data_IF_259488146928
#
_entry.id   IF_259488146928
#
_cell.length_a   1.000
_cell.length_b   1.000
_cell.length_c   1.000
_cell.angle_alpha   90.00
_cell.angle_beta   90.00
_cell.angle_gamma   90.00
#
_symmetry.space_group_name_H-M   'P 1'
#
loop_
_entity.id
_entity.type
_entity.pdbx_description
1 polymer ?
#
# COMPACT_ATOMS: atom_id res chain seq x y z
N UNK A 1 -30.13 39.94 -18.51
CA UNK A 1 -28.20 39.61 -18.50
C UNK A 1 -28.42 39.17 -17.17
N UNK A 2 -28.68 39.49 -15.62
CA UNK A 2 -28.66 39.36 -14.55
C UNK A 2 -28.88 37.92 -14.04
N UNK A 3 -30.33 37.39 -14.50
CA UNK A 3 -30.97 36.17 -14.57
C UNK A 3 -30.01 34.78 -14.76
N UNK A 4 -28.91 34.87 -15.89
CA UNK A 4 -28.28 33.86 -15.83
C UNK A 4 -26.59 33.50 -14.68
N UNK A 5 -26.40 34.68 -14.56
CA UNK A 5 -25.30 34.74 -13.25
C UNK A 5 -25.72 34.06 -12.12
N UNK A 6 -26.91 34.52 -11.72
CA UNK A 6 -28.42 34.15 -10.94
C UNK A 6 -28.08 32.85 -10.54
N UNK A 7 -28.73 32.35 -11.73
CA UNK A 7 -28.98 30.84 -11.71
C UNK A 7 -28.01 29.77 -11.92
N UNK A 8 -26.71 30.52 -12.50
CA UNK A 8 -25.41 29.48 -12.02
C UNK A 8 -25.03 29.61 -11.18
N UNK A 9 -25.05 30.93 -9.92
CA UNK A 9 -24.84 30.72 -9.04
C UNK A 9 -25.38 29.93 -8.02
N UNK A 10 -26.70 30.02 -8.18
CA UNK A 10 -27.95 28.66 -7.04
C UNK A 10 -27.32 27.56 -7.45
N UNK A 11 -26.95 27.13 -9.05
CA UNK A 11 -26.64 25.70 -8.75
C UNK A 11 -25.44 25.15 -8.61
N UNK A 12 -24.27 26.38 -8.67
CA UNK A 12 -22.95 25.98 -7.88
C UNK A 12 -23.32 25.80 -6.30
N UNK A 13 -23.86 26.65 -5.92
CA UNK A 13 -24.14 26.35 -4.16
C UNK A 13 -24.79 25.04 -3.75
N UNK A 14 -26.18 24.96 -5.03
CA UNK A 14 -26.57 23.59 -4.55
C UNK A 14 -25.70 22.13 -4.59
N UNK A 15 -24.35 22.39 -5.89
CA UNK A 15 -23.85 21.26 -5.89
C UNK A 15 -22.56 20.84 -5.02
N UNK A 16 -22.26 22.60 -4.66
CA UNK A 16 -21.25 22.60 -3.12
C UNK A 16 -21.43 22.04 -1.90
N UNK A 17 -22.98 22.06 -1.68
CA UNK A 17 -23.70 21.50 -0.40
C UNK A 17 -24.21 20.08 -0.69
N UNK A 18 -24.26 19.51 -1.54
CA UNK A 18 -23.94 18.44 -2.20
C UNK A 18 -22.87 16.92 -1.96
N UNK A 19 -21.98 17.86 -2.52
CA UNK A 19 -20.23 17.50 -2.71
C UNK A 19 -19.87 17.32 -1.23
N UNK A 20 -20.66 18.73 0.17
CA UNK A 20 -19.83 18.76 1.19
C UNK A 20 -20.75 17.29 2.33
N UNK A 21 -21.87 17.03 1.60
CA UNK A 21 -22.98 15.83 2.32
C UNK A 21 -22.33 14.83 2.19
N UNK A 22 -21.41 14.36 0.87
CA UNK A 22 -20.98 13.37 0.15
C UNK A 22 -19.64 13.63 0.88
N UNK A 23 -18.63 14.38 0.86
CA UNK A 23 -17.75 14.31 1.57
C UNK A 23 -17.81 13.63 3.19
N UNK A 24 -18.88 14.07 4.06
CA UNK A 24 -18.88 13.93 5.57
C UNK A 24 -19.44 12.34 5.38
N UNK A 25 -19.74 11.78 4.53
CA UNK A 25 -20.55 10.55 4.81
C UNK A 25 -19.11 9.48 4.46
N UNK A 26 -18.58 9.82 3.52
CA UNK A 26 -17.31 9.23 2.73
C UNK A 26 -16.44 9.73 4.10
N UNK A 27 -16.00 10.69 4.81
CA UNK A 27 -15.21 10.60 5.48
C UNK A 27 -15.49 9.38 6.94
N UNK A 28 -16.79 9.74 7.36
CA UNK A 28 -17.23 8.27 8.49
C UNK A 28 -17.65 7.34 8.12
N UNK A 29 -17.52 7.00 6.47
CA UNK A 29 -16.97 5.70 6.42
C UNK A 29 -15.88 5.05 6.56
N UNK A 30 -15.01 5.98 5.29
CA UNK A 30 -13.67 5.54 5.92
C UNK A 30 -13.61 5.78 7.51
N UNK A 31 -13.50 6.32 8.62
CA UNK A 31 -13.17 5.97 10.31
C UNK A 31 -14.09 5.02 10.52
N UNK A 32 -14.89 4.25 9.89
CA UNK A 32 -15.67 3.17 10.59
C UNK A 32 -14.86 1.88 10.29
N UNK A 33 -14.29 2.28 8.68
CA UNK A 33 -13.54 1.20 8.08
C UNK A 33 -12.23 1.11 8.71
N UNK A 34 -11.82 1.94 9.41
CA UNK A 34 -10.62 1.70 10.03
C UNK A 34 -10.45 1.29 11.53
N UNK A 35 -11.58 2.05 12.19
CA UNK A 35 -11.58 1.07 13.31
C UNK A 35 -11.78 -0.05 13.11
N UNK A 36 -13.08 -0.91 12.32
CA UNK A 36 -12.38 -2.38 11.95
C UNK A 36 -11.52 -2.99 11.80
N UNK A 37 -10.01 -2.53 11.10
CA UNK A 37 -9.40 -3.23 10.62
C UNK A 37 -8.49 -2.95 11.86
N UNK A 38 -8.74 -2.46 13.52
CA UNK A 38 -7.44 -2.62 14.25
C UNK A 38 -7.55 -4.18 15.01
N UNK A 39 -6.64 -5.12 14.36
CA UNK A 39 -6.24 -6.02 14.99
C UNK A 39 -5.25 -6.34 14.20
N UNK A 40 -4.33 -5.56 13.43
CA UNK A 40 -2.75 -5.78 13.41
C UNK A 40 -2.52 -4.23 14.21
N UNK A 41 -1.18 -4.95 14.98
CA UNK A 41 -0.31 -3.57 15.08
C UNK A 41 -0.22 -2.52 14.18
N UNK A 42 -0.39 -0.89 14.69
CA UNK A 42 -0.20 0.03 13.95
C UNK A 42 1.09 0.14 13.14
N UNK A 43 1.42 0.00 11.76
CA UNK A 43 2.09 0.30 10.63
C UNK A 43 1.37 1.86 10.54
N UNK A 44 1.85 2.69 11.29
CA UNK A 44 1.91 4.11 11.25
C UNK A 44 1.66 4.50 9.29
N UNK A 45 0.60 4.58 8.80
CA UNK A 45 0.40 5.00 7.49
C UNK A 45 -0.73 6.17 7.48
N UNK A 46 -0.86 7.07 8.57
CA UNK A 46 -1.77 8.76 8.21
C UNK A 46 -0.54 8.86 7.69
N UNK A 47 -0.44 10.13 6.95
CA UNK A 47 0.21 11.32 6.35
C UNK A 47 0.37 12.42 7.81
N UNK A 48 0.97 12.18 8.67
CA UNK A 48 1.05 13.11 9.91
C UNK A 48 0.76 14.35 9.12
N UNK A 49 0.32 15.33 9.17
CA UNK A 49 0.01 16.46 8.69
C UNK A 49 0.93 17.15 10.20
N UNK A 50 2.11 17.68 9.11
CA UNK A 50 2.96 18.84 9.90
C UNK A 50 3.31 19.04 12.10
N UNK A 51 4.22 18.14 12.18
CA UNK A 51 5.10 19.12 13.40
C UNK A 51 6.08 17.99 13.32
N UNK A 52 7.34 17.98 13.23
CA UNK A 52 8.96 17.68 13.96
C UNK A 52 8.54 16.53 14.52
N UNK A 53 9.29 15.26 14.44
CA UNK A 53 11.04 15.39 13.77
C UNK A 53 11.06 14.42 12.01
N UNK A 54 10.98 15.16 11.12
CA UNK A 54 11.77 14.59 10.13
C UNK A 54 13.43 14.57 10.45
N UNK A 55 14.26 13.33 10.69
CA UNK A 55 15.68 13.95 10.32
C UNK A 55 15.94 14.04 8.42
N UNK A 56 15.62 15.34 8.57
CA UNK A 56 16.14 16.14 7.62
C UNK A 56 17.14 16.01 7.15
N UNK A 57 18.05 14.90 6.95
CA UNK A 57 18.95 15.02 6.50
C UNK A 57 18.70 14.94 4.85
N UNK A 58 18.54 15.94 4.16
CA UNK A 58 18.80 15.69 2.50
C UNK A 58 20.35 15.22 2.86
N UNK A 59 20.10 13.89 2.96
CA UNK A 59 21.32 13.26 2.94
C UNK A 59 22.33 13.47 1.37
N UNK A 60 23.36 13.89 1.92
CA UNK A 60 23.88 14.48 0.55
C UNK A 60 25.14 13.01 0.59
N UNK A 61 24.18 12.35 0.08
CA UNK A 61 24.83 11.04 0.02
C UNK A 61 25.50 11.09 -1.88
N UNK A 62 26.70 11.11 -1.93
CA UNK A 62 27.28 11.05 -3.05
C UNK A 62 28.47 10.40 -3.58
N UNK A 63 28.99 10.00 -4.65
CA UNK A 63 30.05 8.49 -4.94
C UNK A 63 30.74 7.96 -3.48
N UNK A 64 31.41 9.36 -3.33
CA UNK A 64 32.21 8.97 -1.84
C UNK A 64 31.94 8.41 -0.59
N UNK A 65 30.48 8.88 -0.61
CA UNK A 65 29.77 8.32 1.00
C UNK A 65 30.40 7.08 1.40
N UNK A 66 30.11 6.36 2.70
CA UNK A 66 30.13 4.98 3.25
C UNK A 66 29.19 4.30 2.50
N UNK A 67 29.35 3.23 2.90
CA UNK A 67 28.21 2.16 2.31
C UNK A 67 27.36 1.94 3.14
N UNK A 68 27.05 2.45 4.59
CA UNK A 68 26.26 2.35 5.62
C UNK A 68 24.88 3.75 5.34
N UNK A 69 26.17 4.86 5.15
CA UNK A 69 24.77 6.11 4.20
C UNK A 69 24.13 5.37 3.13
N UNK A 70 24.75 4.98 1.78
CA UNK A 70 24.23 4.64 0.62
C UNK A 70 22.94 3.30 1.13
N UNK A 71 23.01 2.34 1.67
CA UNK A 71 22.42 1.54 2.50
C UNK A 71 21.25 2.16 3.14
N UNK A 72 21.05 3.15 4.20
CA UNK A 72 20.13 3.92 4.48
C UNK A 72 19.33 4.32 3.75
N UNK A 73 20.28 5.06 2.79
CA UNK A 73 19.29 6.31 1.73
C UNK A 73 18.47 5.12 0.68
N UNK A 74 19.07 4.21 0.60
CA UNK A 74 18.19 3.16 -0.58
C UNK A 74 17.08 2.50 0.20
N UNK A 75 17.33 2.35 1.60
CA UNK A 75 16.31 1.74 2.25
C UNK A 75 15.06 2.69 2.52
N UNK A 76 15.68 3.75 2.88
CA UNK A 76 14.09 4.86 2.97
C UNK A 76 13.71 5.59 2.12
N UNK A 77 14.06 5.48 0.38
CA UNK A 77 13.58 5.23 -0.96
C UNK A 77 12.79 4.07 -0.95
N UNK A 78 13.46 3.53 -0.76
CA UNK A 78 13.49 1.68 -1.52
C UNK A 78 12.84 1.10 -0.68
N UNK A 79 11.96 1.19 -0.22
CA UNK A 79 11.17 0.07 1.53
C UNK A 79 10.46 -0.90 0.53
N UNK A 80 10.78 -2.26 0.60
CA UNK A 80 10.05 -3.53 0.22
C UNK A 80 8.85 -3.63 1.21
N UNK A 81 7.73 -4.29 0.75
CA UNK A 81 6.90 -4.72 1.81
C UNK A 81 7.45 -5.75 2.53
N UNK A 82 7.50 -5.24 4.29
CA UNK A 82 7.83 -5.96 5.40
C UNK A 82 7.07 -6.95 5.08
N UNK A 83 5.56 -7.34 4.82
CA UNK A 83 4.91 -8.43 5.05
C UNK A 83 4.93 -9.47 3.89
N UNK A 84 5.80 -9.22 2.81
CA UNK A 84 6.14 -10.00 1.53
C UNK A 84 7.68 -10.99 1.81
N UNK A 85 7.31 -11.89 1.97
CA UNK A 85 8.78 -12.79 1.79
C UNK A 85 8.66 -13.70 0.62
N UNK A 86 9.79 -14.13 0.14
CA UNK A 86 10.50 -15.35 -0.42
C UNK A 86 10.16 -16.73 -0.03
N UNK A 87 9.66 -17.26 -0.80
CA UNK A 87 9.38 -18.81 -0.82
C UNK A 87 10.12 -19.68 -1.69
N UNK A 88 11.44 -20.56 -1.43
CA UNK A 88 11.97 -21.27 -2.22
C UNK A 88 11.01 -22.43 -2.74
N UNK A 89 10.75 -22.39 -4.25
CA UNK A 89 10.23 -23.57 -4.80
C UNK A 89 11.50 -24.34 -5.94
N UNK A 90 11.03 -25.79 -5.41
CA UNK A 90 11.59 -26.64 -6.70
C UNK A 90 10.89 -27.32 -7.22
N UNK A 91 10.84 -27.49 -8.89
CA UNK A 91 10.37 -28.53 -9.65
C UNK A 91 10.53 -30.40 -9.73
N UNK A 92 9.80 -30.97 -10.67
CA UNK A 92 10.23 -32.14 -10.53
C UNK A 92 11.51 -32.58 -11.68
N UNK A 93 11.92 -31.42 -12.19
CA UNK A 93 13.14 -31.60 -13.03
C UNK A 93 14.42 -30.95 -12.72
N UNK A 94 13.93 -30.40 -10.98
CA UNK A 94 15.48 -29.99 -10.57
C UNK A 94 15.85 -28.55 -10.62
N UNK A 95 14.63 -27.65 -11.68
CA UNK A 95 15.16 -26.48 -11.42
C UNK A 95 13.88 -25.62 -10.14
N UNK A 96 14.49 -24.49 -9.87
CA UNK A 96 14.31 -24.03 -8.44
C UNK A 96 14.01 -22.52 -8.74
N UNK A 97 13.39 -21.87 -7.75
CA UNK A 97 13.35 -20.51 -7.77
C UNK A 97 13.01 -19.53 -6.48
N UNK A 98 12.40 -18.28 -6.57
CA UNK A 98 11.86 -17.93 -5.42
C UNK A 98 10.54 -16.99 -5.84
N UNK A 99 9.82 -17.19 -5.32
CA UNK A 99 7.94 -16.71 -5.24
C UNK A 99 7.86 -15.94 -4.10
N UNK A 100 7.11 -14.77 -3.61
CA UNK A 100 6.75 -14.19 -2.49
C UNK A 100 5.42 -15.17 -2.35
N UNK A 101 5.40 -15.56 -0.82
CA UNK A 101 4.66 -16.44 0.12
C UNK A 101 3.06 -15.62 0.19
N UNK A 102 2.52 -16.74 -0.33
CA UNK A 102 0.78 -16.15 -0.46
C UNK A 102 -0.28 -17.00 0.73
N UNK A 103 -1.00 -16.30 1.39
CA UNK A 103 -1.86 -16.81 2.74
C UNK A 103 -2.42 -17.56 1.90
N UNK A 104 -2.65 -17.10 0.97
CA UNK A 104 -4.45 -17.85 0.29
C UNK A 104 -3.96 -18.73 -1.23
N UNK A 105 -2.89 -19.28 -1.23
CA UNK A 105 -2.14 -20.02 -2.60
C UNK A 105 -3.34 -20.89 -2.99
N UNK A 106 -4.24 -21.26 -2.45
CA UNK A 106 -5.60 -22.23 -3.19
C UNK A 106 -6.81 -21.63 -3.20
N UNK A 107 -6.23 -20.07 -3.78
CA UNK A 107 -7.88 -19.35 -3.59
C UNK A 107 -7.81 -18.30 -5.08
N UNK A 108 -8.60 -17.93 -5.94
CA UNK A 108 -8.26 -16.79 -6.91
C UNK A 108 -7.85 -16.17 -7.01
N UNK A 109 -7.64 -15.22 -5.41
CA UNK A 109 -7.26 -14.14 -5.06
C UNK A 109 -5.68 -14.41 -4.97
N UNK A 110 -4.64 -15.13 -5.71
CA UNK A 110 -3.26 -15.67 -5.78
C UNK A 110 -3.32 -16.01 -7.36
N UNK A 111 -2.67 -14.78 -8.02
CA UNK A 111 -2.35 -15.03 -9.28
C UNK A 111 -0.62 -16.01 -9.61
N UNK A 112 -0.68 -17.18 -9.20
CA UNK A 112 0.23 -18.06 -9.03
C UNK A 112 -0.09 -18.72 -10.27
N UNK A 113 1.16 -18.14 -11.47
CA UNK A 113 1.24 -18.86 -12.41
C UNK A 113 1.57 -20.22 -12.55
N UNK A 114 0.67 -20.85 -13.74
CA UNK A 114 0.69 -22.28 -13.76
C UNK A 114 1.93 -23.03 -13.66
N UNK A 115 3.04 -22.07 -13.70
CA UNK A 115 4.85 -23.13 -13.85
C UNK A 115 4.91 -23.25 -12.60
N UNK A 116 4.32 -22.95 -11.47
CA UNK A 116 4.58 -23.24 -10.07
C UNK A 116 3.56 -24.45 -9.56
N UNK A 117 2.95 -24.69 -9.59
CA UNK A 117 2.38 -25.86 -9.59
C UNK A 117 2.38 -27.49 -9.55
N UNK A 118 3.83 -27.51 -9.57
CA UNK A 118 4.30 -29.11 -10.30
C UNK A 118 5.12 -29.52 -8.67
N UNK A 119 4.69 -29.07 -7.54
CA UNK A 119 5.24 -29.11 -6.60
C UNK A 119 4.57 -29.24 -5.25
N UNK A 120 4.54 -30.54 -4.68
CA UNK A 120 3.51 -30.61 -3.40
C UNK A 120 2.21 -31.39 -3.29
N UNK A 121 1.96 -32.76 -3.99
CA UNK A 121 0.91 -33.09 -3.21
C UNK A 121 1.27 -34.16 -2.50
N UNK A 122 0.63 -33.99 -1.16
CA UNK A 122 0.22 -34.75 -0.01
C UNK A 122 1.61 -35.54 0.41
N UNK A 123 2.17 -35.08 1.69
CA UNK A 123 2.36 -36.40 2.77
C UNK A 123 1.80 -36.19 3.61
N UNK A 124 0.27 -36.84 3.86
CA UNK A 124 -0.32 -36.98 4.93
C UNK A 124 -0.01 -39.10 5.16
N UNK A 125 1.00 -39.34 5.92
CA UNK A 125 0.48 -40.56 6.89
C UNK A 125 1.82 -40.50 8.03
#
# INVERSE_FOLDING_TARGET
>A
MSSDLEQQLFRALKEIEALKQENRSLKLQLFNYTNLKETTPPAQYLPKTANEQEPTSKSNVHAKSSSEEKIALFRSLFRGREDVYPVRWTNKTGKAGYSPACKNEWTVVCKKAASQMLGMHTSGI
#
